data_IF_611671004698
#
_entry.id   IF_611671004698
#
_cell.length_a   1.000
_cell.length_b   1.000
_cell.length_c   1.000
_cell.angle_alpha   90.00
_cell.angle_beta   90.00
_cell.angle_gamma   90.00
#
_symmetry.space_group_name_H-M   'P 1'
#
loop_
_entity.id
_entity.type
_entity.pdbx_description
1 polymer ?
#
# COMPACT_ATOMS: atom_id res chain seq x y z
N UNK A 1 -25.74 -19.29 0.06
CA UNK A 1 -25.21 -18.94 -0.79
C UNK A 1 -23.86 -17.99 0.03
N UNK A 2 -22.80 -17.99 -0.38
CA UNK A 2 -21.51 -17.58 -0.25
C UNK A 2 -21.52 -16.37 -1.45
N UNK A 3 -22.09 -14.89 -1.37
CA UNK A 3 -21.74 -14.22 -2.17
C UNK A 3 -19.80 -14.06 -1.56
N UNK A 4 -19.08 -14.56 -2.93
CA UNK A 4 -17.58 -13.94 -3.32
C UNK A 4 -17.53 -12.68 -3.07
N UNK A 5 -16.41 -12.40 -2.51
CA UNK A 5 -15.92 -11.16 -2.69
C UNK A 5 -16.51 -9.90 -3.50
N UNK A 6 -16.73 -9.16 -3.78
CA UNK A 6 -17.25 -8.43 -4.88
C UNK A 6 -15.64 -7.64 -5.30
N UNK A 7 -15.11 -7.69 -4.52
CA UNK A 7 -14.02 -6.96 -4.54
C UNK A 7 -12.59 -7.84 -4.99
N UNK A 8 -11.90 -7.29 -6.38
CA UNK A 8 -11.32 -7.53 -7.44
C UNK A 8 -10.54 -6.59 -8.22
N UNK A 9 -9.00 -7.14 -8.62
CA UNK A 9 -8.23 -6.69 -9.17
C UNK A 9 -8.49 -6.78 -10.84
N UNK A 10 -8.75 -5.81 -11.47
CA UNK A 10 -8.50 -5.77 -12.88
C UNK A 10 -7.15 -4.85 -13.73
N UNK A 11 -6.47 -5.45 -14.08
CA UNK A 11 -5.12 -5.75 -14.82
C UNK A 11 -5.70 -4.67 -15.99
N UNK A 12 -5.35 -3.18 -16.36
CA UNK A 12 -5.50 -2.57 -17.71
C UNK A 12 -3.84 -2.69 -18.05
N UNK A 13 -2.70 -2.93 -17.78
CA UNK A 13 -1.54 -3.36 -19.04
C UNK A 13 -0.41 -4.18 -18.17
N UNK A 14 0.47 -4.66 -18.97
CA UNK A 14 1.45 -5.97 -18.56
C UNK A 14 2.38 -5.18 -17.74
N UNK A 15 2.58 -6.30 -16.60
CA UNK A 15 3.50 -5.67 -15.47
C UNK A 15 4.78 -5.25 -15.95
N UNK A 16 5.37 -4.13 -15.94
CA UNK A 16 6.91 -4.17 -16.48
C UNK A 16 7.74 -4.76 -15.87
N UNK A 17 7.15 -4.94 -14.53
CA UNK A 17 8.38 -5.18 -13.68
C UNK A 17 8.60 -6.81 -13.49
N UNK A 18 10.01 -6.99 -12.96
CA UNK A 18 10.06 -8.79 -12.43
C UNK A 18 10.35 -8.66 -11.09
N UNK A 19 9.27 -8.84 -10.12
CA UNK A 19 9.00 -9.59 -9.03
C UNK A 19 9.24 -8.18 -8.34
N UNK A 20 8.49 -7.05 -8.25
CA UNK A 20 8.86 -5.63 -7.83
C UNK A 20 8.20 -6.04 -6.25
N UNK A 21 9.15 -4.62 -5.67
CA UNK A 21 8.41 -4.19 -4.41
C UNK A 21 7.13 -3.50 -4.42
N UNK A 22 6.47 -4.34 -3.66
CA UNK A 22 5.06 -3.06 -3.10
C UNK A 22 5.03 -2.45 -2.25
N UNK A 23 4.81 -0.91 -2.84
CA UNK A 23 4.60 -0.23 -1.50
C UNK A 23 3.63 0.44 -1.29
N UNK A 24 2.43 0.19 -0.41
CA UNK A 24 1.32 0.71 0.08
C UNK A 24 1.12 1.91 0.67
N UNK A 25 0.51 2.71 -0.02
CA UNK A 25 0.08 4.31 0.22
C UNK A 25 -1.61 4.87 0.58
N UNK A 26 -2.08 3.75 1.06
CA UNK A 26 -3.44 4.14 1.41
C UNK A 26 -3.83 5.39 2.02
N UNK A 27 -4.87 6.05 2.10
CA UNK A 27 -4.87 7.29 3.18
C UNK A 27 -4.86 7.19 4.56
N UNK A 28 -4.23 7.38 5.05
CA UNK A 28 -3.71 7.21 6.62
C UNK A 28 -3.43 8.58 7.28
N UNK A 29 -3.22 8.27 8.89
CA UNK A 29 -3.32 9.65 9.33
C UNK A 29 -1.70 10.18 9.02
N UNK A 30 -2.26 11.77 8.46
CA UNK A 30 -1.65 12.72 7.94
C UNK A 30 -1.64 12.44 6.87
N UNK A 31 -2.16 12.03 5.96
CA UNK A 31 -1.80 11.19 4.27
C UNK A 31 -0.21 11.26 4.34
N UNK A 32 0.68 10.86 5.44
CA UNK A 32 1.92 10.96 5.00
C UNK A 32 2.30 9.59 3.83
N UNK A 33 1.56 8.34 3.58
CA UNK A 33 1.89 7.59 2.81
C UNK A 33 1.12 7.70 1.28
N UNK A 34 0.70 8.59 1.83
CA UNK A 34 -0.36 8.92 0.38
C UNK A 34 0.44 10.00 -0.77
N UNK A 35 1.04 10.71 -0.02
CA UNK A 35 1.95 11.96 -0.09
C UNK A 35 3.12 11.03 -0.60
N UNK A 36 3.75 10.43 0.05
CA UNK A 36 4.87 9.42 0.20
C UNK A 36 5.04 8.82 -1.56
N UNK A 37 3.51 8.20 -1.62
CA UNK A 37 3.51 6.99 -3.06
C UNK A 37 3.07 8.02 -3.79
N UNK A 38 2.57 8.77 -3.87
CA UNK A 38 2.64 10.04 -4.91
C UNK A 38 3.43 10.18 -5.45
N UNK A 39 4.45 10.77 -4.60
CA UNK A 39 6.21 11.22 -5.00
C UNK A 39 6.86 10.12 -5.82
N UNK A 40 6.60 9.01 -5.00
CA UNK A 40 7.44 8.16 -5.57
C UNK A 40 6.73 7.49 -6.84
N UNK A 41 5.38 7.10 -7.44
CA UNK A 41 5.08 7.23 -8.41
C UNK A 41 5.14 7.88 -9.81
N UNK A 42 5.63 9.69 -9.17
CA UNK A 42 5.58 10.81 -10.15
C UNK A 42 7.14 10.62 -10.89
N UNK A 43 7.95 10.47 -9.18
CA UNK A 43 9.56 10.44 -9.60
C UNK A 43 9.90 9.20 -10.65
N UNK A 44 9.37 7.97 -10.38
CA UNK A 44 9.56 7.28 -10.84
C UNK A 44 9.00 6.89 -12.15
N UNK A 45 8.31 7.89 -13.05
CA UNK A 45 7.11 7.86 -13.86
C UNK A 45 6.61 6.40 -14.01
N UNK A 46 6.29 5.67 -12.72
CA UNK A 46 5.74 4.63 -12.71
C UNK A 46 4.51 4.53 -13.75
N UNK A 47 3.41 3.84 -14.70
CA UNK A 47 2.34 3.59 -15.51
C UNK A 47 1.22 2.41 -14.27
N UNK A 48 0.19 3.10 -14.62
CA UNK A 48 -0.66 2.30 -14.20
C UNK A 48 -0.82 0.86 -14.72
N UNK A 49 -0.71 -0.10 -14.00
CA UNK A 49 -1.00 -1.60 -14.15
C UNK A 49 -2.29 -1.90 -13.67
N UNK A 50 -3.20 -1.70 -13.44
CA UNK A 50 -4.58 -1.63 -12.88
C UNK A 50 -5.21 -0.94 -11.58
N UNK A 51 -6.64 -1.32 -11.52
CA UNK A 51 -7.68 -0.95 -10.19
C UNK A 51 -7.82 -2.24 -9.53
N UNK A 52 -8.35 -1.79 -8.44
CA UNK A 52 -9.21 -2.64 -7.39
C UNK A 52 -10.25 -1.77 -7.55
N UNK A 53 -11.55 -2.82 -7.41
CA UNK A 53 -13.02 -2.78 -7.85
C UNK A 53 -13.56 -3.24 -6.58
N UNK A 54 -14.03 -2.67 -5.80
CA UNK A 54 -15.19 -3.20 -4.73
C UNK A 54 -16.41 -2.36 -5.04
N UNK A 55 -17.53 -3.37 -4.38
CA UNK A 55 -18.96 -2.59 -3.95
C UNK A 55 -18.98 -2.45 -2.06
N UNK A 56 -17.93 -2.21 -2.17
CA UNK A 56 -17.55 -1.86 -0.46
C UNK A 56 -16.75 -0.24 -0.39
N UNK A 57 -16.82 -0.03 -1.32
CA UNK A 57 -15.79 1.02 -1.51
C UNK A 57 -16.85 2.70 -1.43
N UNK A 58 -16.29 3.12 -0.94
CA UNK A 58 -17.14 4.66 -0.74
C UNK A 58 -18.01 5.01 -2.64
N UNK A 59 -19.60 5.14 -2.94
CA UNK A 59 -19.82 5.71 -4.10
C UNK A 59 -19.75 6.85 -4.53
N UNK A 60 -18.60 7.30 -4.91
CA UNK A 60 -18.00 8.42 -5.22
C UNK A 60 -16.74 8.36 -6.61
N UNK A 61 -16.89 9.41 -7.57
CA UNK A 61 -16.13 9.29 -8.51
C UNK A 61 -15.30 9.86 -8.50
N UNK A 62 -13.28 9.23 -8.66
CA UNK A 62 -12.22 10.27 -8.48
C UNK A 62 -12.28 10.84 -10.21
N UNK A 63 -11.23 11.89 -10.21
CA UNK A 63 -11.13 12.23 -11.47
C UNK A 63 -9.48 13.17 -11.88
N UNK A 64 -8.60 12.84 -12.44
CA UNK A 64 -7.32 13.78 -12.47
C UNK A 64 -7.63 14.19 -14.38
N UNK A 65 -7.12 15.29 -14.34
CA UNK A 65 -7.26 16.32 -15.51
C UNK A 65 -8.54 15.77 -16.69
N UNK A 66 -9.39 15.87 -15.75
CA UNK A 66 -11.41 16.34 -16.28
C UNK A 66 -11.55 14.56 -17.05
N UNK A 67 -10.71 13.96 -16.46
CA UNK A 67 -11.36 12.15 -16.91
C UNK A 67 -11.45 11.81 -15.63
N UNK A 68 -12.47 11.14 -15.37
CA UNK A 68 -13.12 10.06 -14.46
C UNK A 68 -12.09 8.72 -14.34
N UNK A 69 -11.25 8.14 -12.82
CA UNK A 69 -10.61 7.20 -12.88
C UNK A 69 -11.15 6.90 -11.39
N UNK A 70 -10.99 5.07 -11.55
CA UNK A 70 -11.23 4.60 -9.83
C UNK A 70 -10.51 4.90 -8.79
N UNK A 71 -10.87 5.05 -7.96
CA UNK A 71 -10.25 5.35 -6.70
C UNK A 71 -9.05 4.47 -6.40
N UNK A 72 -9.16 3.36 -6.53
CA UNK A 72 -7.82 2.55 -5.75
C UNK A 72 -7.15 2.27 -6.89
N UNK A 73 -6.09 2.11 -7.24
CA UNK A 73 -4.97 2.17 -8.04
C UNK A 73 -3.75 1.30 -7.80
N UNK A 74 -3.14 0.61 -9.23
CA UNK A 74 -1.83 -0.35 -8.76
C UNK A 74 -1.28 0.57 -10.33
N UNK A 75 0.35 1.14 -9.75
CA UNK A 75 0.84 1.31 -10.51
C UNK A 75 2.39 0.57 -10.76
N UNK A 76 2.99 0.24 -11.58
CA UNK A 76 4.18 -0.15 -11.73
C UNK A 76 5.76 0.30 -12.66
N UNK A 77 7.06 -0.38 -12.29
CA UNK A 77 7.90 0.08 -13.12
C UNK A 77 8.62 -0.74 -13.36
N UNK A 78 9.80 -0.93 -13.95
CA UNK A 78 11.13 -2.05 -14.07
C UNK A 78 12.65 -1.33 -13.87
N UNK A 79 12.33 -0.26 -13.50
CA UNK A 79 13.84 0.70 -13.30
C UNK A 79 13.71 1.70 -12.28
N UNK A 80 13.55 1.36 -11.05
CA UNK A 80 14.01 0.23 -10.15
C UNK A 80 12.71 -0.71 -10.34
N UNK A 81 12.46 -2.20 -9.90
CA UNK A 81 10.97 -2.72 -10.03
C UNK A 81 10.20 -2.57 -8.80
N UNK A 82 9.12 -1.50 -9.10
CA UNK A 82 8.74 -0.89 -7.97
C UNK A 82 6.86 -0.96 -8.71
N UNK A 83 6.28 -1.01 -7.51
CA UNK A 83 4.55 -1.76 -7.50
C UNK A 83 4.17 -0.38 -6.27
N UNK A 84 3.12 0.39 -6.83
CA UNK A 84 2.86 1.55 -5.69
C UNK A 84 1.08 0.84 -5.57
N UNK A 85 0.67 1.02 -4.30
CA UNK A 85 -0.89 1.01 -4.35
C UNK A 85 -1.30 2.12 -3.94
N UNK A 86 -2.26 2.62 -4.42
CA UNK A 86 -3.00 4.16 -4.13
C UNK A 86 -4.39 4.22 -3.99
N UNK A 87 -4.73 5.22 -3.27
CA UNK A 87 -6.20 5.84 -3.59
C UNK A 87 -6.85 6.83 -3.09
N UNK A 88 -7.87 7.53 -3.82
CA UNK A 88 -7.97 9.05 -3.66
C UNK A 88 -9.11 9.23 -2.41
N UNK A 89 -9.26 8.09 -1.94
CA UNK A 89 -10.22 8.08 -0.40
C UNK A 89 -10.13 7.05 0.58
N UNK A 90 -9.85 7.28 1.34
CA UNK A 90 -9.62 6.40 2.41
C UNK A 90 -10.75 5.16 2.64
N UNK A 91 -10.12 4.32 2.90
CA UNK A 91 -10.84 3.11 2.88
C UNK A 91 -11.66 2.22 4.04
N UNK A 92 -12.62 2.65 3.96
CA UNK A 92 -14.16 2.14 5.09
C UNK A 92 -13.37 0.81 5.76
N UNK A 93 -13.47 0.97 6.66
CA UNK A 93 -13.50 -0.23 7.81
C UNK A 93 -14.16 -1.63 7.42
N UNK A 94 -15.22 -1.69 6.75
CA UNK A 94 -16.00 -2.25 6.24
C UNK A 94 -15.51 -3.11 5.00
N UNK A 95 -14.63 -2.20 4.04
CA UNK A 95 -13.91 -3.13 2.95
C UNK A 95 -12.33 -3.16 3.50
N UNK A 96 -12.21 -2.96 4.38
CA UNK A 96 -10.81 -3.40 4.65
C UNK A 96 -10.38 -4.94 4.51
N UNK A 97 -10.92 -5.80 5.06
CA UNK A 97 -10.93 -7.12 4.94
C UNK A 97 -10.70 -7.41 3.68
N UNK A 98 -11.52 -7.47 2.90
CA UNK A 98 -11.68 -7.72 1.17
C UNK A 98 -10.95 -7.21 0.36
N UNK A 99 -10.39 -5.88 1.11
CA UNK A 99 -9.47 -5.33 0.10
C UNK A 99 -7.95 -6.06 0.16
N UNK A 100 -7.93 -6.21 1.63
CA UNK A 100 -6.40 -6.97 2.02
C UNK A 100 -6.50 -8.44 1.27
N UNK A 101 -7.47 -9.22 1.18
CA UNK A 101 -7.86 -10.88 0.27
C UNK A 101 -7.51 -10.51 -0.94
N UNK A 102 -7.95 -9.64 -1.73
CA UNK A 102 -7.82 -8.94 -3.14
C UNK A 102 -6.23 -9.04 -3.19
N UNK A 103 -5.78 -8.00 -2.43
CA UNK A 103 -3.79 -8.35 -2.11
C UNK A 103 -2.97 -8.99 -2.73
N UNK A 104 -3.63 -9.89 -1.50
CA UNK A 104 -3.18 -10.88 -1.43
C UNK A 104 -3.42 -12.59 -2.57
N UNK A 105 -4.10 -12.25 -2.83
CA UNK A 105 -4.71 -13.60 -3.18
C UNK A 105 -4.55 -12.96 -5.27
N UNK A 106 -4.89 -12.11 -5.79
CA UNK A 106 -5.06 -11.68 -7.26
C UNK A 106 -3.52 -10.82 -7.34
N UNK A 107 -2.89 -10.17 -6.21
CA UNK A 107 -1.75 -9.46 -6.64
C UNK A 107 -0.72 -9.73 -6.28
N UNK A 108 -0.85 -10.64 -4.90
CA UNK A 108 0.69 -11.29 -4.34
C UNK A 108 1.48 -12.09 -5.23
N UNK A 109 1.20 -12.51 -6.36
CA UNK A 109 2.05 -13.54 -7.38
C UNK A 109 2.70 -12.42 -8.21
N UNK A 110 2.62 -11.34 -8.33
CA UNK A 110 2.93 -10.10 -9.07
C UNK A 110 4.11 -9.78 -8.17
N UNK A 111 4.47 -9.22 -6.60
CA UNK A 111 5.48 -8.81 -6.13
C UNK A 111 5.90 -9.57 -5.16
N UNK A 112 7.24 -9.59 -5.12
CA UNK A 112 8.00 -10.20 -4.00
C UNK A 112 8.51 -9.85 -2.10
N UNK A 113 8.23 -8.79 -2.21
CA UNK A 113 7.79 -8.65 -0.88
C UNK A 113 7.41 -6.79 -0.76
N UNK A 114 6.73 -6.72 0.13
CA UNK A 114 5.66 -5.28 0.45
C UNK A 114 6.33 -4.27 1.60
N UNK A 115 6.18 -3.48 1.45
CA UNK A 115 6.21 -1.68 2.23
C UNK A 115 5.27 -1.32 2.61
N UNK A 116 4.76 -1.13 3.76
CA UNK A 116 3.52 -0.49 4.09
C UNK A 116 4.13 0.35 4.53
N UNK A 117 3.45 1.73 4.41
CA UNK A 117 3.34 3.47 5.15
C UNK A 117 2.57 3.84 5.82
N UNK A 118 2.96 4.24 7.39
CA UNK A 118 1.84 4.71 8.07
C UNK A 118 2.56 6.33 8.75
N UNK A 119 1.58 6.85 8.77
CA UNK A 119 2.22 7.82 9.81
C UNK A 119 1.72 8.12 11.06
N UNK A 120 2.31 8.54 12.22
CA UNK A 120 2.46 8.33 13.04
C UNK A 120 2.54 9.51 13.69
N UNK A 121 1.35 9.91 15.11
CA UNK A 121 1.82 11.07 15.76
C UNK A 121 3.41 11.19 16.42
N UNK A 122 4.14 12.46 16.29
CA UNK A 122 5.26 12.66 16.97
C UNK A 122 4.91 13.07 18.13
N UNK A 123 5.38 12.79 19.39
CA UNK A 123 5.47 12.44 20.75
C UNK A 123 5.94 14.04 21.16
N UNK A 124 6.98 14.44 20.53
CA UNK A 124 7.78 15.79 20.63
C UNK A 124 8.29 16.41 19.38
N UNK A 125 8.58 17.02 19.45
CA UNK A 125 9.23 18.08 18.03
C UNK A 125 10.46 17.50 17.80
N UNK A 126 11.31 16.56 18.05
CA UNK A 126 12.56 16.22 17.77
C UNK A 126 12.03 14.87 17.62
N UNK A 127 11.16 14.28 17.16
CA UNK A 127 10.45 13.51 16.55
C UNK A 127 9.66 13.63 15.52
N UNK A 128 9.61 14.76 14.85
CA UNK A 128 8.58 14.90 13.87
C UNK A 128 9.58 15.16 12.81
N UNK A 129 9.29 14.31 11.62
CA UNK A 129 9.89 13.67 10.40
C UNK A 129 11.22 12.25 10.97
N UNK A 130 11.15 11.63 12.17
CA UNK A 130 11.94 10.67 12.08
C UNK A 130 11.22 9.40 11.78
N UNK A 131 11.72 8.20 10.73
CA UNK A 131 11.33 7.22 10.14
C UNK A 131 11.62 6.35 11.36
N UNK A 132 10.87 5.00 11.30
CA UNK A 132 11.04 3.91 12.43
C UNK A 132 10.36 2.90 11.55
N UNK A 133 11.08 1.54 11.66
CA UNK A 133 10.65 0.42 10.69
C UNK A 133 10.09 -0.79 11.86
N UNK A 134 9.13 -1.29 11.24
CA UNK A 134 8.87 -2.90 11.84
C UNK A 134 8.97 -4.01 10.50
N UNK A 135 9.59 -5.09 11.23
CA UNK A 135 9.74 -6.18 10.23
C UNK A 135 9.10 -7.33 10.79
N UNK A 136 8.58 -7.90 9.65
CA UNK A 136 7.90 -9.80 9.55
C UNK A 136 8.57 -11.09 9.81
N UNK A 137 10.26 -10.56 9.00
CA UNK A 137 10.99 -11.54 9.13
C UNK A 137 12.47 -10.99 9.92
N UNK A 138 13.55 -11.77 10.34
CA UNK A 138 15.02 -11.21 10.26
C UNK A 138 15.61 -10.68 9.22
N UNK A 139 15.20 -11.55 8.00
CA UNK A 139 15.99 -11.00 6.79
C UNK A 139 15.68 -9.24 6.89
N UNK A 140 14.07 -9.10 6.62
CA UNK A 140 13.68 -8.07 6.60
C UNK A 140 14.33 -7.17 7.35
N UNK A 141 14.36 -7.48 8.62
CA UNK A 141 14.87 -6.80 9.75
C UNK A 141 16.14 -5.97 9.57
N UNK A 142 16.87 -6.89 8.89
CA UNK A 142 18.07 -6.71 8.54
C UNK A 142 18.07 -5.40 7.57
N UNK A 143 17.58 -5.25 6.27
CA UNK A 143 17.62 -4.67 5.17
C UNK A 143 17.10 -3.38 5.91
N UNK A 144 15.76 -3.34 6.80
CA UNK A 144 15.55 -1.83 7.28
C UNK A 144 17.05 -1.55 7.79
N UNK A 145 17.71 -2.17 8.95
CA UNK A 145 18.94 -1.64 9.57
C UNK A 145 19.86 -1.39 8.27
N UNK A 146 20.80 -1.87 7.31
CA UNK A 146 21.39 -1.88 6.20
C UNK A 146 20.63 -0.85 5.49
N UNK A 147 19.50 -0.27 5.55
CA UNK A 147 19.08 0.95 4.83
C UNK A 147 18.84 1.95 6.12
N UNK A 148 19.70 2.22 6.89
CA UNK A 148 19.83 3.18 7.93
C UNK A 148 18.58 3.59 8.84
N UNK A 149 17.66 2.60 8.97
CA UNK A 149 16.24 2.57 9.06
C UNK A 149 16.01 1.86 10.85
N UNK A 150 15.82 2.85 11.55
CA UNK A 150 15.85 2.53 12.99
C UNK A 150 14.57 1.45 13.08
N UNK A 151 14.74 0.51 13.75
CA UNK A 151 13.72 -0.32 14.27
C UNK A 151 12.90 0.27 15.49
N UNK A 152 11.24 0.39 15.58
CA UNK A 152 10.81 0.70 16.29
C UNK A 152 11.22 0.07 17.82
N UNK A 153 11.61 0.60 18.89
CA UNK A 153 11.10 0.38 20.17
C UNK A 153 9.78 -0.08 20.88
N UNK A 154 10.01 -1.30 21.69
CA UNK A 154 9.16 -1.37 22.16
C UNK A 154 8.08 -2.21 21.60
N UNK A 155 6.77 -1.84 22.13
CA UNK A 155 5.53 -2.66 21.51
C UNK A 155 4.67 -1.43 20.96
N UNK A 156 3.80 -2.17 19.80
CA UNK A 156 2.48 -1.28 19.66
C UNK A 156 1.70 -2.02 18.84
N UNK A 157 0.82 -1.23 18.22
CA UNK A 157 -0.34 -1.51 17.47
C UNK A 157 -0.37 -0.88 16.18
N UNK A 158 -0.51 -1.28 14.76
CA UNK A 158 -0.46 -0.74 13.64
C UNK A 158 -2.24 -0.96 13.36
N UNK A 159 -2.95 -0.10 13.26
CA UNK A 159 -4.24 -0.28 12.82
C UNK A 159 -4.83 -0.02 11.22
N UNK A 160 -5.98 0.29 11.06
CA UNK A 160 -6.83 0.48 9.99
C UNK A 160 -6.15 -0.75 8.64
N UNK A 161 -6.22 -0.32 7.55
CA UNK A 161 -6.25 -0.88 6.41
C UNK A 161 -4.53 -1.59 6.46
N UNK A 162 -2.98 -0.72 6.78
CA UNK A 162 -2.28 -0.86 6.57
C UNK A 162 -1.74 -1.88 7.94
N UNK A 163 -2.66 -1.96 8.97
CA UNK A 163 -2.40 -3.06 9.70
C UNK A 163 -2.85 -4.40 9.69
N UNK A 164 -3.99 -4.22 8.91
CA UNK A 164 -5.06 -5.67 8.52
C UNK A 164 -3.75 -6.15 7.41
N UNK A 165 -3.31 -5.30 6.12
CA UNK A 165 -2.23 -5.85 5.24
C UNK A 165 -0.94 -6.13 5.88
N UNK A 166 -0.67 -5.82 6.47
CA UNK A 166 0.94 -6.21 7.68
C UNK A 166 0.92 -7.21 8.02
N UNK A 167 -0.54 -7.33 9.03
CA UNK A 167 -0.83 -9.28 9.77
C UNK A 167 -1.37 -9.81 9.37
N UNK A 168 -1.92 -9.26 7.76
CA UNK A 168 -2.16 -11.17 6.67
C UNK A 168 -0.98 -11.46 5.93
N UNK A 169 -0.27 -10.49 5.81
CA UNK A 169 1.53 -10.78 5.40
C UNK A 169 2.67 -11.47 6.07
N UNK A 170 1.86 -11.03 7.64
CA UNK A 170 2.81 -11.91 8.62
C UNK A 170 2.29 -13.06 9.00
N UNK A 171 1.32 -13.78 8.44
CA UNK A 171 0.76 -14.80 8.57
C UNK A 171 0.61 -15.54 7.19
N UNK A 172 0.34 -14.95 6.02
CA UNK A 172 0.84 -16.09 4.65
C UNK A 172 2.03 -16.10 4.54
#
# INVERSE_FOLDING_TARGET
>A
MTQGSSTRFEKTAELPADSPTLIEGLPGLGLVASIAVDQITEQLELEQHGTIISDDFPPVAAFEEGRVRDVVRVYAGGDPDVMTLQSDVPIPPSAVESLSECVLGDIAEEFDQAIFLAGAPAESEEQIGDIVGVATTDRLESELTDAGITLADGSGVIGGVTGALLSDCHQG
#
